data_IF_296114330007
#
_entry.id   IF_296114330007
#
_cell.length_a   1.000
_cell.length_b   1.000
_cell.length_c   1.000
_cell.angle_alpha   90.00
_cell.angle_beta   90.00
_cell.angle_gamma   90.00
#
_symmetry.space_group_name_H-M   'P 1'
#
loop_
_entity.id
_entity.type
_entity.pdbx_description
1 polymer ?
#
# COMPACT_ATOMS: atom_id res chain seq x y z
N UNK A 1 -17.03 -2.66 -18.84
CA UNK A 1 -17.38 -1.72 -18.11
C UNK A 1 -18.86 -0.89 -17.99
N UNK A 2 -18.88 -0.25 -16.83
CA UNK A 2 -20.21 0.58 -16.81
C UNK A 2 -20.23 1.46 -17.46
N UNK A 3 -21.19 2.12 -17.29
CA UNK A 3 -21.57 4.14 -17.94
C UNK A 3 -21.43 4.15 -16.65
N UNK A 4 -20.45 5.56 -16.27
CA UNK A 4 -19.99 6.51 -15.74
C UNK A 4 -21.48 6.59 -14.73
N UNK A 5 -22.48 7.03 -15.73
CA UNK A 5 -23.83 7.50 -14.81
C UNK A 5 -24.10 6.47 -13.94
N UNK A 6 -23.85 5.15 -14.10
CA UNK A 6 -24.57 4.45 -13.30
C UNK A 6 -23.72 3.70 -11.85
N UNK A 7 -22.33 4.09 -11.53
CA UNK A 7 -21.63 3.85 -11.13
C UNK A 7 -21.65 4.29 -9.37
N UNK A 8 -22.37 5.64 -9.53
CA UNK A 8 -22.38 5.60 -8.22
C UNK A 8 -23.83 5.06 -7.61
N UNK A 9 -25.03 4.48 -8.31
CA UNK A 9 -25.89 3.72 -7.88
C UNK A 9 -24.94 2.09 -8.09
N UNK A 10 -24.57 1.55 -8.37
CA UNK A 10 -23.59 0.67 -7.84
C UNK A 10 -22.66 0.71 -6.97
N UNK A 11 -22.28 1.58 -6.72
CA UNK A 11 -21.13 1.75 -5.04
C UNK A 11 -22.20 1.60 -3.99
N UNK A 12 -23.11 2.22 -4.41
CA UNK A 12 -24.06 2.52 -3.60
C UNK A 12 -24.99 0.83 -2.37
N UNK A 13 -24.56 -0.27 -3.66
CA UNK A 13 -25.37 -1.34 -3.26
C UNK A 13 -24.89 -1.78 -1.66
N UNK A 14 -25.96 -2.54 -1.02
CA UNK A 14 -25.78 -2.93 -0.03
C UNK A 14 -25.08 -4.44 -0.21
N UNK A 15 -24.26 -5.10 0.56
CA UNK A 15 -22.94 -6.15 0.57
C UNK A 15 -24.04 -7.17 -0.03
N UNK A 16 -25.09 -7.92 0.70
CA UNK A 16 -25.37 -9.00 0.09
C UNK A 16 -25.82 -8.73 -1.15
N UNK A 17 -26.40 -7.63 -1.95
CA UNK A 17 -26.33 -7.31 -3.61
C UNK A 17 -24.92 -7.16 -4.29
N UNK A 18 -23.74 -6.80 -3.37
CA UNK A 18 -22.56 -6.62 -4.08
C UNK A 18 -21.24 -6.93 -3.09
N UNK A 19 -21.10 -7.84 -3.03
CA UNK A 19 -19.73 -8.30 -2.73
C UNK A 19 -18.36 -8.02 -3.12
N UNK A 20 -18.21 -7.27 -2.59
CA UNK A 20 -16.65 -6.32 -2.88
C UNK A 20 -15.86 -6.99 -2.43
N UNK A 21 -16.20 -7.78 -1.34
CA UNK A 21 -14.91 -8.27 -0.41
C UNK A 21 -14.98 -9.68 -0.46
N UNK A 22 -15.67 -10.39 -0.62
CA UNK A 22 -15.13 -11.84 -1.34
C UNK A 22 -14.86 -11.63 -2.62
N UNK A 23 -15.11 -11.00 -3.58
CA UNK A 23 -14.92 -10.68 -4.88
C UNK A 23 -13.07 -10.37 -4.65
N UNK A 24 -13.15 -9.62 -3.66
CA UNK A 24 -11.41 -8.81 -3.94
C UNK A 24 -10.19 -9.98 -2.96
N UNK A 25 -11.08 -10.81 -2.32
CA UNK A 25 -10.18 -12.03 -1.51
C UNK A 25 -10.24 -13.17 -2.83
N UNK A 26 -10.86 -13.25 -3.35
CA UNK A 26 -10.84 -14.65 -4.47
C UNK A 26 -10.45 -14.16 -5.52
N UNK A 27 -10.14 -12.46 -6.01
CA UNK A 27 -9.24 -12.15 -6.81
C UNK A 27 -7.53 -12.05 -6.60
N UNK A 28 -7.09 -11.69 -5.52
CA UNK A 28 -6.19 -12.02 -4.74
C UNK A 28 -5.74 -13.72 -4.26
N UNK A 29 -6.31 -14.28 -4.76
CA UNK A 29 -6.63 -15.70 -4.05
C UNK A 29 -6.02 -15.77 -2.85
N UNK A 30 -6.68 -15.07 -2.18
CA UNK A 30 -6.11 -15.10 -0.36
C UNK A 30 -6.25 -16.27 0.38
N UNK A 31 -7.00 -17.40 0.16
CA UNK A 31 -7.26 -18.63 0.65
C UNK A 31 -5.92 -19.22 0.64
N UNK A 32 -5.26 -18.89 -0.38
CA UNK A 32 -3.80 -19.95 -1.44
C UNK A 32 -2.60 -19.04 -0.97
N UNK A 33 -2.51 -17.84 -0.97
CA UNK A 33 -1.52 -16.47 -0.59
C UNK A 33 -1.28 -16.51 0.51
N UNK A 34 -2.21 -16.30 1.54
CA UNK A 34 -2.21 -15.71 2.63
C UNK A 34 -1.79 -16.60 3.61
N UNK A 35 -0.99 -17.06 4.67
CA UNK A 35 -0.60 -18.19 4.90
C UNK A 35 -1.62 -18.19 6.60
N UNK A 36 -1.78 -16.75 7.49
CA UNK A 36 -2.79 -17.01 7.96
C UNK A 36 -3.82 -16.98 8.22
N UNK A 37 -4.74 -17.36 8.00
CA UNK A 37 -6.65 -17.78 7.55
C UNK A 37 -7.64 -16.63 8.31
N UNK A 38 -7.03 -16.41 9.72
CA UNK A 38 -7.24 -15.34 10.44
C UNK A 38 -7.77 -13.94 9.65
N UNK A 39 -6.68 -13.56 9.26
CA UNK A 39 -5.95 -12.35 8.30
C UNK A 39 -7.37 -12.08 7.65
N UNK A 40 -7.76 -13.11 6.74
CA UNK A 40 -8.76 -13.44 5.94
C UNK A 40 -10.19 -13.41 6.54
N UNK A 41 -10.91 -14.49 7.42
CA UNK A 41 -11.66 -14.52 8.31
C UNK A 41 -12.05 -13.40 9.42
N UNK A 42 -11.37 -12.57 9.65
CA UNK A 42 -11.52 -11.10 10.78
C UNK A 42 -10.53 -10.04 9.96
N UNK A 43 -11.21 -9.02 8.82
CA UNK A 43 -10.29 -7.93 8.27
C UNK A 43 -10.76 -7.01 9.39
N UNK A 44 -9.34 -6.82 10.48
CA UNK A 44 -9.59 -6.40 11.38
C UNK A 44 -8.90 -4.89 10.78
N UNK A 45 -8.29 -4.75 9.59
CA UNK A 45 -8.06 -3.65 8.80
C UNK A 45 -9.53 -2.44 8.13
N UNK A 46 -10.41 -3.25 8.19
CA UNK A 46 -11.83 -2.23 8.18
C UNK A 46 -11.73 -1.43 9.14
N UNK A 47 -11.54 -1.80 10.61
CA UNK A 47 -11.96 -1.40 11.94
C UNK A 47 -10.78 -0.35 11.89
N UNK A 48 -9.34 -0.65 11.80
CA UNK A 48 -7.98 0.33 11.91
C UNK A 48 -8.07 1.44 10.94
N UNK A 49 -8.28 1.21 10.05
CA UNK A 49 -8.46 2.64 8.91
C UNK A 49 -9.05 3.36 9.31
N UNK A 50 -10.14 3.43 9.81
CA UNK A 50 -11.19 4.75 9.51
C UNK A 50 -10.91 5.28 11.18
N UNK A 51 -10.40 4.32 11.86
CA UNK A 51 -9.90 4.77 13.19
C UNK A 51 -8.34 5.09 13.89
N UNK A 52 -7.68 4.83 13.04
CA UNK A 52 -6.26 5.13 13.03
C UNK A 52 -5.33 5.56 12.37
N UNK A 53 -5.74 5.01 10.97
CA UNK A 53 -4.90 5.59 9.84
C UNK A 53 -5.38 7.06 9.43
N UNK A 54 -6.43 7.38 9.50
CA UNK A 54 -7.06 8.72 8.92
C UNK A 54 -7.43 9.19 10.14
N UNK A 55 -6.97 9.36 10.91
CA UNK A 55 -6.45 10.30 12.27
C UNK A 55 -4.99 10.77 12.54
N UNK A 56 -4.14 9.74 12.23
CA UNK A 56 -2.46 10.02 12.21
C UNK A 56 -1.41 9.96 11.00
N UNK A 57 -2.80 10.91 10.01
CA UNK A 57 -2.14 10.76 8.77
C UNK A 57 -1.13 11.59 8.48
N UNK A 58 -0.93 12.81 9.48
CA UNK A 58 0.43 13.73 9.51
C UNK A 58 1.49 12.33 10.21
N UNK A 59 1.44 11.80 10.79
CA UNK A 59 2.54 11.11 11.80
C UNK A 59 3.29 9.81 10.55
N UNK A 60 2.05 9.33 9.46
CA UNK A 60 2.52 8.47 8.62
C UNK A 60 3.55 9.15 7.41
N UNK A 61 2.48 10.23 7.27
CA UNK A 61 3.09 11.04 5.73
C UNK A 61 4.76 11.57 6.50
N UNK A 62 5.18 11.90 7.23
CA UNK A 62 6.22 12.48 7.91
C UNK A 62 7.69 11.12 7.63
N UNK A 63 6.94 10.15 8.14
CA UNK A 63 7.99 9.14 7.80
C UNK A 63 8.12 8.85 6.26
N UNK A 64 6.86 8.65 5.90
CA UNK A 64 6.82 8.46 4.34
C UNK A 64 8.05 9.26 3.54
N UNK A 65 7.44 11.18 3.70
CA UNK A 65 8.41 12.03 3.15
C UNK A 65 10.30 11.59 3.13
N UNK A 66 10.60 11.29 4.66
CA UNK A 66 11.84 11.03 5.08
C UNK A 66 12.68 9.42 4.23
N UNK A 67 11.29 8.64 3.62
CA UNK A 67 12.58 7.55 3.03
C UNK A 67 12.03 8.33 1.51
N UNK A 68 11.07 8.47 1.11
CA UNK A 68 11.07 9.30 -0.71
C UNK A 68 12.09 10.00 -0.74
N UNK A 69 12.62 11.42 0.02
CA UNK A 69 13.66 12.14 -0.29
C UNK A 69 15.28 11.10 0.27
N UNK A 70 15.15 9.93 1.06
CA UNK A 70 16.34 9.69 1.37
C UNK A 70 16.79 8.08 -0.16
N UNK A 71 15.56 7.80 -0.78
CA UNK A 71 15.78 7.19 -1.90
C UNK A 71 15.74 7.70 -2.98
N UNK A 72 15.85 9.44 -3.52
CA UNK A 72 16.39 9.78 -4.60
C UNK A 72 17.42 10.41 -4.47
N UNK A 73 18.33 10.64 -2.99
CA UNK A 73 19.68 10.51 -2.87
C UNK A 73 20.19 9.41 -3.38
N UNK A 74 19.70 8.34 -2.82
CA UNK A 74 20.36 6.61 -3.10
C UNK A 74 20.68 6.67 -4.70
N UNK A 75 19.49 6.62 -5.22
CA UNK A 75 18.75 6.21 -6.87
C UNK A 75 19.78 7.31 -7.62
N UNK A 76 19.70 8.69 -7.43
CA UNK A 76 20.19 9.63 -8.42
C UNK A 76 21.63 10.39 -8.23
N UNK A 77 21.26 9.90 -7.32
CA UNK A 77 22.58 11.36 -5.96
C UNK A 77 22.67 12.44 -6.55
N UNK A 78 23.38 13.07 -6.28
CA UNK A 78 23.86 14.16 -5.65
C UNK A 78 24.52 15.11 -7.09
N UNK A 79 25.01 14.39 -8.36
CA UNK A 79 25.76 14.46 -9.52
C UNK A 79 24.79 15.46 -10.18
N UNK A 80 25.47 16.59 -11.16
CA UNK A 80 24.51 17.73 -11.71
C UNK A 80 24.40 16.95 -13.05
N UNK A 81 24.81 16.04 -13.42
CA UNK A 81 25.04 15.35 -15.13
C UNK A 81 23.86 14.12 -15.11
N UNK A 82 23.58 14.03 -16.34
CA UNK A 82 22.74 12.92 -17.25
C UNK A 82 23.18 11.77 -17.00
N UNK A 83 22.15 11.41 -16.15
CA UNK A 83 22.22 9.58 -16.29
C UNK A 83 21.16 8.88 -16.19
N UNK A 84 20.99 7.61 -17.02
CA UNK A 84 19.56 6.61 -17.03
C UNK A 84 19.61 5.89 -15.84
N UNK A 85 18.49 6.19 -15.59
CA UNK A 85 17.66 5.36 -14.81
C UNK A 85 16.27 4.88 -15.09
N UNK A 86 16.15 3.21 -14.28
CA UNK A 86 15.38 2.45 -14.29
C UNK A 86 13.94 3.13 -13.67
N UNK A 87 13.41 3.66 -14.52
CA UNK A 87 11.99 4.60 -13.85
C UNK A 87 10.91 3.68 -12.58
N UNK A 88 10.69 2.39 -13.42
CA UNK A 88 9.94 1.40 -13.12
C UNK A 88 10.34 0.81 -11.76
N UNK A 89 11.24 0.76 -11.70
CA UNK A 89 12.42 0.13 -10.82
C UNK A 89 12.26 1.07 -9.32
N UNK A 90 12.58 1.83 -9.93
CA UNK A 90 12.62 2.86 -9.07
C UNK A 90 11.79 3.54 -7.74
N UNK A 91 10.24 3.65 -9.03
CA UNK A 91 9.65 3.82 -8.90
C UNK A 91 8.29 2.32 -7.10
N UNK A 92 8.73 1.92 -7.86
CA UNK A 92 8.44 0.31 -6.82
C UNK A 92 9.14 0.36 -5.79
N UNK A 93 10.31 0.62 -5.40
CA UNK A 93 11.86 1.09 -4.34
C UNK A 93 11.06 1.68 -3.46
N UNK A 94 10.41 3.13 -4.47
CA UNK A 94 10.56 4.15 -3.51
C UNK A 94 8.91 4.10 -2.70
N UNK A 95 7.98 3.44 -3.18
CA UNK A 95 6.77 2.71 -2.82
C UNK A 95 6.70 2.13 -1.62
N UNK A 96 7.53 0.87 -1.95
CA UNK A 96 7.64 -0.24 -1.12
C UNK A 96 8.56 0.44 0.35
N UNK A 97 9.68 1.34 0.11
CA UNK A 97 10.33 2.21 0.93
C UNK A 97 9.19 2.50 1.74
N UNK A 98 8.32 3.88 1.53
CA UNK A 98 7.36 4.76 1.92
C UNK A 98 6.63 3.81 2.68
N UNK A 99 5.59 2.77 1.91
CA UNK A 99 4.99 2.00 2.68
C UNK A 99 5.31 0.99 4.10
N UNK A 100 6.62 0.61 4.01
CA UNK A 100 7.48 0.37 4.63
C UNK A 100 7.54 0.87 6.38
N UNK A 101 7.92 2.09 6.12
CA UNK A 101 8.30 3.10 7.10
C UNK A 101 7.05 3.78 7.69
N UNK A 102 5.74 4.05 6.87
CA UNK A 102 4.87 4.29 7.38
C UNK A 102 4.12 2.58 8.41
N UNK A 103 3.63 1.45 7.47
CA UNK A 103 3.07 0.43 8.62
C UNK A 103 4.08 -0.21 9.11
N UNK A 104 5.43 -0.75 9.40
CA UNK A 104 6.03 -1.14 9.72
C UNK A 104 7.11 -0.72 10.73
N UNK A 105 7.42 0.68 10.35
CA UNK A 105 8.56 1.53 11.28
C UNK A 105 9.82 0.87 11.23
N UNK A 106 10.80 1.81 11.95
CA UNK A 106 12.04 1.32 11.93
C UNK A 106 12.57 0.70 12.96
N UNK A 107 13.27 -0.25 12.82
CA UNK A 107 14.49 -0.52 12.50
C UNK A 107 13.99 -1.43 10.42
N UNK A 108 13.30 -2.35 10.69
CA UNK A 108 12.15 -3.41 10.26
C UNK A 108 11.99 -2.68 8.48
N UNK A 109 12.28 -1.17 8.21
CA UNK A 109 11.60 -0.85 7.18
C UNK A 109 12.90 -0.81 6.23
N UNK A 110 14.34 -1.23 7.33
CA UNK A 110 15.53 -0.91 6.15
C UNK A 110 15.96 -2.23 6.18
N UNK A 111 15.81 -3.03 7.01
CA UNK A 111 16.36 -4.29 6.94
C UNK A 111 16.10 -5.28 5.54
N UNK A 112 17.04 -5.43 4.46
CA UNK A 112 16.41 -6.82 3.49
C UNK A 112 16.82 -7.84 4.51
N UNK A 113 15.50 -8.04 4.19
CA UNK A 113 15.52 -9.96 5.15
C UNK A 113 16.72 -10.51 4.20
N UNK A 114 17.63 -11.22 5.00
CA UNK A 114 18.64 -12.46 3.53
C UNK A 114 17.53 -13.78 3.79
N UNK A 115 16.68 -13.87 2.85
CA UNK A 115 16.38 -14.87 2.50
C UNK A 115 17.52 -16.51 2.67
#
# INVERSE_FOLDING_TARGET
MLPTEQLKRVYRLPEDRLDVFGTLQDQIQARYTIPNQRVILEPYHRHLIPNQLNRNLDEFTSSMVAEIEDQFNISWGTGRGWHDIALWHFCFQVIARASNSALIGFPLCTSSIPL
#
